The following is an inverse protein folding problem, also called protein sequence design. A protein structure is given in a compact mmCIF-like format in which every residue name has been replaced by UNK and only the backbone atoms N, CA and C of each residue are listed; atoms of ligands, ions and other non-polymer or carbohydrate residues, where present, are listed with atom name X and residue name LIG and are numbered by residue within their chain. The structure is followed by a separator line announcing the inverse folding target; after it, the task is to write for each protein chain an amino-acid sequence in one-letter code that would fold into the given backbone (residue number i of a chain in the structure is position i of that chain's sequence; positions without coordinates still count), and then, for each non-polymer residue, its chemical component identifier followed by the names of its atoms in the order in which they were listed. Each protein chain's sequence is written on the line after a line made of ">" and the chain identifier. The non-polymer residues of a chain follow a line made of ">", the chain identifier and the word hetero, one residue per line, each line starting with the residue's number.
data_IF_832533248924
#
_entry.id   IF_832533248924
#
_cell.length_a   1.000
_cell.length_b   1.000
_cell.length_c   1.000
_cell.angle_alpha   90.00
_cell.angle_beta   90.00
_cell.angle_gamma   90.00
#
_symmetry.space_group_name_H-M   'P 1'
#
loop_
_entity.id
_entity.type
_entity.pdbx_description
1 polymer ?
#
# COMPACT_ATOMS: atom_id res chain seq x y z
N UNK A 1 -3.17 14.11 13.91
CA UNK A 1 -4.25 12.87 14.00
C UNK A 1 -3.42 11.94 14.20
N UNK A 2 -4.50 10.89 14.46
CA UNK A 2 -3.95 9.74 15.79
C UNK A 2 -3.50 8.41 14.55
N UNK A 3 -2.70 7.48 15.17
CA UNK A 3 -1.82 6.98 14.18
C UNK A 3 -2.42 5.75 14.11
N UNK A 4 -2.34 5.36 12.79
CA UNK A 4 -2.98 4.19 12.40
C UNK A 4 -2.19 3.17 12.40
N UNK A 5 -1.14 3.18 12.90
CA UNK A 5 -0.34 1.99 13.18
C UNK A 5 -1.33 0.83 14.31
N UNK A 6 -1.09 -0.66 13.88
CA UNK A 6 -2.33 -1.10 14.54
C UNK A 6 -3.93 -1.21 14.79
N UNK A 7 -3.99 -0.56 13.23
CA UNK A 7 -5.38 -0.38 12.75
C UNK A 7 -5.84 -1.63 11.81
N UNK A 8 -6.97 -1.80 11.88
CA UNK A 8 -7.57 -3.24 11.15
C UNK A 8 -7.77 -2.66 9.98
N UNK A 9 -8.32 -3.75 9.34
CA UNK A 9 -9.23 -3.58 7.97
C UNK A 9 -10.35 -2.64 7.83
N UNK A 10 -11.37 -3.49 8.57
CA UNK A 10 -12.45 -2.37 9.56
C UNK A 10 -12.54 -0.91 9.95
N UNK A 11 -11.27 -0.48 10.58
CA UNK A 11 -10.73 0.54 11.49
C UNK A 11 -10.80 1.82 9.86
N UNK A 12 -10.17 1.22 9.01
CA UNK A 12 -9.28 1.67 7.79
C UNK A 12 -10.48 2.28 6.67
N UNK A 13 -11.49 1.24 6.54
CA UNK A 13 -12.78 1.00 5.76
C UNK A 13 -13.88 2.40 6.52
N UNK A 14 -13.86 2.32 7.81
CA UNK A 14 -14.49 3.38 8.68
C UNK A 14 -14.19 4.78 7.80
N UNK A 15 -12.73 4.82 8.63
CA UNK A 15 -12.19 5.99 7.87
C UNK A 15 -12.66 6.98 6.72
N UNK A 16 -12.12 5.81 5.41
CA UNK A 16 -12.84 6.35 4.53
C UNK A 16 -14.21 6.33 4.32
N UNK A 17 -14.79 5.79 4.96
CA UNK A 17 -16.61 6.09 4.68
C UNK A 17 -16.92 7.32 5.47
N UNK A 18 -16.03 8.15 6.74
CA UNK A 18 -16.20 9.32 7.24
C UNK A 18 -15.34 10.37 6.40
N UNK A 19 -14.84 10.35 4.94
CA UNK A 19 -14.35 11.57 4.09
C UNK A 19 -12.98 11.22 4.55
N UNK A 20 -12.30 10.36 4.95
CA UNK A 20 -10.92 10.21 4.75
C UNK A 20 -9.84 9.93 3.81
N UNK A 21 -8.77 10.60 3.17
CA UNK A 21 -8.02 10.27 1.95
C UNK A 21 -7.04 9.41 2.35
N UNK A 22 -7.00 8.44 1.30
CA UNK A 22 -5.87 8.03 0.78
C UNK A 22 -4.33 8.22 1.19
N UNK A 23 -4.36 9.35 0.48
CA UNK A 23 -3.15 10.21 0.46
C UNK A 23 -2.66 10.41 1.57
N UNK A 24 -3.42 11.37 2.29
CA UNK A 24 -3.49 11.48 4.17
C UNK A 24 -2.59 10.36 4.66
N UNK A 25 -4.05 9.33 5.19
CA UNK A 25 -3.56 8.42 5.83
C UNK A 25 -2.03 7.30 5.56
N UNK A 26 -2.01 6.86 4.56
CA UNK A 26 -1.04 6.14 3.62
C UNK A 26 0.74 7.07 3.78
N UNK A 27 0.47 8.04 3.35
CA UNK A 27 1.45 9.02 3.96
C UNK A 27 2.08 9.25 5.14
N UNK A 28 1.10 9.47 5.81
CA UNK A 28 1.36 9.45 7.18
C UNK A 28 1.86 8.52 7.86
N UNK A 29 0.95 6.94 7.42
CA UNK A 29 1.82 5.47 8.07
C UNK A 29 3.09 5.78 7.00
N UNK A 30 3.44 5.86 5.81
CA UNK A 30 5.04 5.24 5.70
C UNK A 30 5.99 6.53 6.08
N UNK A 31 5.46 7.56 6.71
CA UNK A 31 6.22 8.53 7.60
C UNK A 31 6.76 7.64 8.63
N UNK A 32 6.08 7.27 9.19
CA UNK A 32 5.80 6.64 10.90
C UNK A 32 6.77 4.81 10.59
N UNK A 33 6.87 4.33 9.34
CA UNK A 33 7.50 2.98 9.39
C UNK A 33 8.90 3.32 9.77
N UNK A 34 9.75 2.88 10.23
CA UNK A 34 11.56 2.90 10.13
C UNK A 34 11.74 2.37 9.54
N UNK A 35 12.67 3.01 8.64
CA UNK A 35 13.44 2.77 7.62
C UNK A 35 14.08 1.90 7.82
N UNK A 36 14.82 1.40 8.42
CA UNK A 36 16.45 0.45 9.28
C UNK A 36 15.49 -0.92 10.13
N UNK A 37 14.30 -1.16 9.88
CA UNK A 37 13.95 -1.89 10.32
C UNK A 37 14.11 -3.32 9.37
N UNK A 38 14.58 -4.20 10.03
CA UNK A 38 15.08 -5.81 9.06
C UNK A 38 13.53 -6.30 8.48
N UNK A 39 12.61 -6.17 8.62
CA UNK A 39 11.64 -6.81 8.03
C UNK A 39 11.14 -5.77 6.59
N UNK A 40 12.06 -5.21 6.69
CA UNK A 40 11.59 -4.31 4.92
C UNK A 40 12.88 -4.36 4.07
N UNK A 41 12.63 -4.88 2.80
CA UNK A 41 13.51 -5.51 2.12
C UNK A 41 13.50 -4.30 1.01
N UNK A 42 12.21 -4.08 0.72
CA UNK A 42 12.07 -2.67 -0.52
C UNK A 42 10.55 -2.20 -0.06
N UNK A 43 10.55 -1.36 0.25
CA UNK A 43 9.54 -0.08 0.20
C UNK A 43 8.97 0.90 -0.48
N UNK A 44 7.58 0.87 -0.90
CA UNK A 44 7.05 1.93 -2.01
C UNK A 44 7.57 3.19 -1.86
N UNK A 45 8.93 4.06 -2.93
CA UNK A 45 9.15 5.19 -2.77
C UNK A 45 8.21 6.07 -3.12
N UNK A 46 8.49 7.57 -3.04
CA UNK A 46 7.42 8.60 -3.61
C UNK A 46 7.03 8.59 -4.85
N UNK A 47 7.42 8.14 -5.87
CA UNK A 47 6.61 8.22 -7.03
C UNK A 47 6.27 6.81 -7.40
N UNK A 48 6.15 6.06 -6.43
CA UNK A 48 5.44 4.43 -6.38
C UNK A 48 4.59 4.91 -6.02
N UNK A 49 4.33 5.88 -4.93
CA UNK A 49 3.15 6.03 -4.08
C UNK A 49 1.87 7.09 -4.75
N UNK A 50 2.55 7.68 -5.30
CA UNK A 50 1.87 9.22 -6.44
C UNK A 50 1.43 7.57 -7.47
N UNK A 51 2.09 6.86 -7.65
CA UNK A 51 0.87 6.07 -9.09
C UNK A 51 -0.10 5.35 -8.45
N UNK A 52 0.56 4.92 -6.92
CA UNK A 52 -0.44 3.87 -6.49
C UNK A 52 -1.86 4.52 -6.28
N UNK A 53 -1.79 5.76 -5.85
CA UNK A 53 -2.76 6.65 -5.25
C UNK A 53 -3.43 7.21 -6.40
N UNK A 54 -3.10 7.40 -7.87
CA UNK A 54 -3.61 7.71 -9.00
C UNK A 54 -4.99 6.68 -9.33
N UNK A 55 -3.83 5.24 -9.33
CA UNK A 55 -4.55 4.27 -9.59
C UNK A 55 -5.88 3.42 -8.72
N UNK A 56 -5.95 4.62 -7.53
CA UNK A 56 -6.77 3.76 -6.98
C UNK A 56 -7.88 4.53 -6.65
N UNK A 57 -7.48 6.08 -7.81
CA UNK A 57 -8.97 6.64 -7.61
C UNK A 57 -9.59 7.16 -9.07
N UNK A 58 -9.00 5.91 -9.95
CA UNK A 58 -9.48 5.61 -11.21
C UNK A 58 -10.31 4.65 -10.79
N UNK A 59 -9.92 3.80 -10.19
CA UNK A 59 -10.82 2.50 -9.44
C UNK A 59 -12.29 2.67 -9.06
N UNK A 60 -11.94 4.33 -7.66
CA UNK A 60 -13.03 4.42 -7.53
C UNK A 60 -13.90 4.76 -8.49
N UNK A 61 -13.27 6.01 -8.99
CA UNK A 61 -14.52 6.63 -10.41
C UNK A 61 -15.14 5.75 -11.25
N UNK A 62 -14.11 4.85 -11.36
CA UNK A 62 -14.92 3.48 -11.95
C UNK A 62 -16.41 2.57 -11.68
N UNK A 63 -16.22 2.70 -10.24
CA UNK A 63 -17.47 2.30 -9.85
C UNK A 63 -18.39 3.11 -9.14
N UNK A 64 -18.00 4.28 -9.57
CA UNK A 64 -19.19 5.90 -9.60
C UNK A 64 -19.28 6.47 -7.64
N UNK A 65 -17.61 6.04 -6.97
CA UNK A 65 -17.62 6.61 -5.48
C UNK A 65 -18.01 5.57 -4.35
N UNK A 66 -18.60 3.87 -4.84
CA UNK A 66 -19.26 3.20 -3.95
C UNK A 66 -18.49 2.85 -3.43
N UNK A 67 -17.80 2.69 -2.21
CA UNK A 67 -16.56 1.96 -1.64
C UNK A 67 -16.81 0.63 -1.36
N UNK A 68 -18.39 0.23 -1.14
CA UNK A 68 -18.48 -1.06 -1.28
C UNK A 68 -18.08 -2.00 -2.36
N UNK A 69 -17.84 -1.73 -3.45
CA UNK A 69 -17.44 -1.95 -4.27
C UNK A 69 -15.99 -2.78 -3.97
N UNK A 70 -15.37 -2.08 -3.28
CA UNK A 70 -13.93 -1.80 -3.26
C UNK A 70 -13.08 -2.21 -1.70
N UNK A 71 -13.63 -3.42 -1.07
CA UNK A 71 -13.53 -3.58 -0.19
C UNK A 71 -12.28 -3.34 0.90
N UNK A 72 -10.97 -3.28 -0.21
CA UNK A 72 -9.72 -3.05 0.27
C UNK A 72 -9.10 -1.46 -0.45
N UNK A 73 -10.39 -0.70 -0.30
CA UNK A 73 -9.72 0.51 -1.01
C UNK A 73 -8.76 0.96 0.24
N UNK A 74 -7.77 1.55 -0.35
CA UNK A 74 -6.90 2.39 0.18
C UNK A 74 -5.93 1.52 1.82
N UNK A 75 -6.53 0.13 1.55
CA UNK A 75 -5.90 -0.39 2.60
C UNK A 75 -4.45 -0.98 2.55
N UNK A 76 -3.14 -0.82 3.23
CA UNK A 76 -2.29 -0.93 2.84
C UNK A 76 -1.89 -2.66 3.22
N UNK A 77 -0.70 -2.79 2.72
CA UNK A 77 -0.30 -4.18 2.87
C UNK A 77 0.87 -4.44 2.98
N UNK A 78 1.79 -5.93 3.38
CA UNK A 78 3.01 -6.31 3.14
C UNK A 78 3.14 -6.81 2.72
N UNK A 79 3.99 -7.17 1.39
CA UNK A 79 3.91 -8.76 0.86
C UNK A 79 5.30 -9.25 0.71
N UNK A 80 5.28 -10.55 1.64
CA UNK A 80 6.47 -11.52 1.37
C UNK A 80 7.69 -11.62 0.08
N UNK A 81 8.66 -11.30 0.14
CA UNK A 81 9.56 -10.91 -0.77
C UNK A 81 9.82 -12.26 -1.40
N UNK A 82 9.63 -13.19 -0.97
CA UNK A 82 9.23 -14.16 -1.72
C UNK A 82 8.12 -14.62 -3.03
N UNK A 83 7.46 -13.21 -3.18
CA UNK A 83 6.19 -13.70 -3.73
C UNK A 83 6.25 -12.37 -5.06
N UNK A 84 5.63 -12.39 -5.58
CA UNK A 84 6.02 -11.11 -7.11
C UNK A 84 5.15 -10.50 -7.40
N UNK A 85 5.22 -9.20 -7.08
CA UNK A 85 4.74 -7.63 -6.70
C UNK A 85 5.22 -6.85 -8.05
N UNK A 86 4.56 -6.79 -9.14
CA UNK A 86 5.14 -5.90 -10.25
C UNK A 86 5.55 -4.47 -9.76
N UNK A 87 6.95 -3.95 -10.06
CA UNK A 87 7.05 -2.89 -9.19
C UNK A 87 8.35 -2.78 -7.75
N UNK A 88 8.36 -4.37 -7.74
CA UNK A 88 9.64 -4.65 -7.03
C UNK A 88 9.91 -5.74 -7.21
N UNK A 89 11.15 -5.74 -6.93
CA UNK A 89 12.23 -7.29 -7.27
C UNK A 89 11.86 -8.20 -6.41
N UNK A 90 11.88 -9.50 -6.69
CA UNK A 90 11.79 -10.43 -5.84
C UNK A 90 12.89 -10.83 -5.70
N UNK A 91 13.21 -11.22 -4.20
CA UNK A 91 14.33 -11.14 -3.84
C UNK A 91 14.88 -12.81 -2.78
N UNK A 92 13.86 -13.00 -2.92
CA UNK A 92 13.59 -14.25 -1.12
C UNK A 92 14.81 -13.95 -0.21
N UNK A 93 15.24 -12.71 0.38
CA UNK A 93 16.40 -12.29 0.91
C UNK A 93 17.59 -12.83 0.59
N UNK A 94 17.90 -13.04 -0.96
CA UNK A 94 19.52 -13.46 -1.44
C UNK A 94 19.16 -12.57 -2.66
N UNK A 95 20.49 -11.65 -2.95
CA UNK A 95 20.10 -10.81 -3.76
C UNK A 95 20.88 -11.48 -5.14
N UNK A 96 21.41 -12.39 -5.10
CA UNK A 96 21.96 -12.96 -6.40
C UNK A 96 20.81 -13.86 -6.74
N UNK A 97 19.14 -14.49 -6.27
CA UNK A 97 18.46 -14.91 -6.40
C UNK A 97 17.17 -13.71 -7.45
N UNK A 98 17.70 -12.66 -7.35
CA UNK A 98 16.67 -11.11 -7.41
C UNK A 98 16.32 -11.12 -9.07
N UNK A 99 15.28 -10.90 -9.18
CA UNK A 99 14.45 -11.13 -10.47
C UNK A 99 13.45 -10.13 -10.65
N UNK A 100 13.34 -9.40 -11.39
CA UNK A 100 12.06 -7.60 -11.75
C UNK A 100 10.61 -8.69 -12.20
N UNK A 101 9.97 -9.31 -11.83
CA UNK A 101 8.35 -9.55 -11.88
C UNK A 101 7.58 -8.34 -12.77
N UNK A 102 7.52 -9.08 -13.90
CA UNK A 102 6.28 -8.14 -15.02
C UNK A 102 4.86 -8.43 -14.95
N UNK A 103 4.32 -9.12 -13.45
CA UNK A 103 3.48 -9.13 -13.23
C UNK A 103 3.32 -10.00 -11.18
N UNK A 104 2.12 -9.51 -11.25
CA UNK A 104 1.74 -10.04 -9.77
C UNK A 104 1.55 -11.79 -9.96
#
# INVERSE_FOLDING_TARGET
>A
MASTLGWTIDDWRAAYRDGARPDDLIGDLLSRLETDDAAWISRLGDAGLAAALEALAERLHAVGGDLEQLPLYGVPCAVKDNIDARGFDTTAACPAFAYTPERD
#
